data_IF_404396365836
#
_entry.id   IF_404396365836
#
_cell.length_a   1.000
_cell.length_b   1.000
_cell.length_c   1.000
_cell.angle_alpha   90.00
_cell.angle_beta   90.00
_cell.angle_gamma   90.00
#
_symmetry.space_group_name_H-M   'P 1'
#
loop_
_entity.id
_entity.type
_entity.pdbx_description
1 polymer ?
#
# COMPACT_ATOMS: atom_id res chain seq x y z
N UNK A 1 -3.36 47.15 -13.50
CA UNK A 1 -5.17 46.68 -13.43
C UNK A 1 -5.32 46.12 -14.40
N UNK A 2 -5.92 45.14 -14.51
CA UNK A 2 -6.99 44.21 -15.50
C UNK A 2 -6.85 42.79 -15.36
N UNK A 3 -8.41 42.95 -14.22
CA UNK A 3 -8.95 41.90 -13.72
C UNK A 3 -9.36 41.11 -15.08
N UNK A 4 -9.60 39.82 -15.15
CA UNK A 4 -10.18 39.07 -16.32
C UNK A 4 -11.25 38.59 -15.42
N UNK A 5 -12.34 38.83 -15.91
CA UNK A 5 -13.99 37.75 -14.99
C UNK A 5 -13.62 36.36 -15.69
N UNK A 6 -13.93 35.31 -14.64
CA UNK A 6 -14.42 34.01 -14.89
C UNK A 6 -15.58 34.02 -14.62
N UNK A 7 -16.71 33.11 -15.43
CA UNK A 7 -17.87 32.95 -15.37
C UNK A 7 -18.33 32.31 -14.12
N UNK A 8 -19.33 31.83 -13.58
CA UNK A 8 -19.70 31.00 -12.44
C UNK A 8 -19.92 29.61 -12.74
N UNK A 9 -19.47 28.73 -11.72
CA UNK A 9 -19.81 27.35 -11.41
C UNK A 9 -21.73 27.21 -11.73
N UNK A 10 -21.63 26.49 -12.68
CA UNK A 10 -23.11 26.18 -11.96
C UNK A 10 -23.48 25.27 -10.92
N UNK A 11 -24.33 24.97 -10.02
CA UNK A 11 -24.83 24.26 -8.93
C UNK A 11 -25.55 22.84 -9.62
N UNK A 12 -24.80 21.90 -9.51
CA UNK A 12 -25.51 20.28 -9.66
C UNK A 12 -26.56 19.74 -8.32
N UNK A 13 -27.74 19.83 -8.55
CA UNK A 13 -29.16 19.42 -7.55
C UNK A 13 -28.76 18.29 -7.63
N UNK A 14 -28.16 17.70 -6.16
CA UNK A 14 -28.30 16.10 -6.01
C UNK A 14 -30.35 15.65 -5.24
N UNK A 15 -30.81 14.76 -5.92
CA UNK A 15 -31.50 14.18 -5.72
C UNK A 15 -31.59 12.95 -5.26
N UNK A 16 -31.91 12.60 -3.82
CA UNK A 16 -32.46 11.76 -3.08
C UNK A 16 -33.74 10.88 -3.09
N UNK A 17 -33.07 9.75 -3.81
CA UNK A 17 -34.37 8.94 -4.18
C UNK A 17 -34.66 7.74 -2.80
N UNK A 18 -35.38 7.48 -1.77
CA UNK A 18 -35.07 6.85 -0.62
C UNK A 18 -36.89 5.82 -1.61
N UNK A 19 -36.38 4.58 -1.46
CA UNK A 19 -37.55 3.99 -2.02
C UNK A 19 -37.32 2.68 -0.70
N UNK A 20 -38.31 2.31 0.23
CA UNK A 20 -38.80 1.20 1.20
C UNK A 20 -39.59 0.37 0.36
N UNK A 21 -39.08 -0.78 0.94
CA UNK A 21 -39.46 -2.01 0.97
C UNK A 21 -39.49 -2.64 2.29
N UNK A 22 -40.90 -2.76 2.64
CA UNK A 22 -41.21 -3.90 3.94
C UNK A 22 -41.83 -5.11 3.78
N UNK A 23 -41.86 -6.29 4.51
CA UNK A 23 -42.86 -7.11 4.61
C UNK A 23 -42.07 -8.35 3.78
N UNK A 24 -41.88 -9.54 4.75
CA UNK A 24 -42.33 -10.63 5.28
C UNK A 24 -43.05 -11.87 5.13
N UNK A 25 -42.45 -12.57 4.11
CA UNK A 25 -43.42 -14.59 4.93
C UNK A 25 -42.34 -15.20 5.39
N UNK A 26 -43.27 -15.66 6.57
CA UNK A 26 -43.01 -16.53 8.04
C UNK A 26 -42.98 -17.87 7.37
N UNK A 27 -41.93 -19.10 7.73
CA UNK A 27 -42.89 -19.91 8.14
C UNK A 27 -40.94 -21.30 8.68
N UNK A 28 -41.28 -21.19 10.19
CA UNK A 28 -40.62 -22.84 10.51
C UNK A 28 -42.01 -23.60 10.71
N UNK A 29 -41.87 -25.12 11.13
CA UNK A 29 -40.72 -25.53 12.16
C UNK A 29 -40.42 -27.15 12.01
N UNK A 30 -39.29 -27.81 12.78
CA UNK A 30 -39.38 -28.60 13.75
C UNK A 30 -38.33 -29.61 13.30
N UNK A 31 -37.68 -30.03 14.40
CA UNK A 31 -37.31 -31.18 15.04
C UNK A 31 -35.95 -32.48 14.05
N UNK A 32 -34.90 -32.88 14.79
CA UNK A 32 -34.90 -33.71 15.68
C UNK A 32 -33.12 -33.95 16.01
N UNK A 33 -32.70 -34.19 17.20
CA UNK A 33 -31.52 -34.66 17.65
C UNK A 33 -31.17 -36.22 17.37
N UNK A 34 -30.16 -36.89 17.16
CA UNK A 34 -29.80 -38.04 17.29
C UNK A 34 -28.11 -38.05 17.74
N UNK A 35 -27.77 -37.97 19.31
CA UNK A 35 -26.55 -38.87 19.19
C UNK A 35 -26.82 -40.26 19.70
N UNK A 36 -25.59 -41.17 18.61
CA UNK A 36 -25.14 -42.53 19.13
C UNK A 36 -23.69 -42.30 19.38
N UNK A 37 -23.11 -42.77 20.56
CA UNK A 37 -21.82 -43.14 21.09
C UNK A 37 -21.52 -44.61 21.17
N UNK A 38 -20.64 -45.61 20.49
CA UNK A 38 -19.88 -46.34 21.05
C UNK A 38 -18.71 -47.10 20.59
N UNK A 39 -18.15 -47.19 21.72
CA UNK A 39 -16.85 -48.34 22.59
C UNK A 39 -15.70 -49.05 21.47
N UNK A 40 -14.30 -48.41 21.96
CA UNK A 40 -13.82 -50.36 21.79
C UNK A 40 -13.48 -50.64 23.38
N UNK A 41 -12.45 -51.63 23.14
CA UNK A 41 -11.30 -52.65 22.35
C UNK A 41 -11.49 -54.16 23.25
N UNK A 42 -10.69 -54.68 23.61
CA UNK A 42 -9.48 -54.72 23.66
C UNK A 42 -7.81 -55.84 23.30
N UNK A 43 -7.17 -55.32 23.34
CA UNK A 43 -5.96 -56.22 23.92
C UNK A 43 -5.34 -57.16 23.02
N UNK A 44 -3.48 -57.06 22.66
CA UNK A 44 -2.83 -58.36 22.77
C UNK A 44 -1.73 -58.31 22.27
N UNK A 45 -0.56 -58.27 22.79
CA UNK A 45 0.77 -58.60 22.85
C UNK A 45 2.18 -58.23 21.58
N UNK A 46 2.95 -58.00 22.70
CA UNK A 46 4.56 -57.67 22.09
C UNK A 46 5.16 -58.91 22.42
N UNK A 47 6.43 -58.99 22.31
CA UNK A 47 8.00 -58.87 22.52
C UNK A 47 9.39 -58.97 21.46
N UNK A 48 10.04 -57.92 21.29
CA UNK A 48 11.47 -57.77 21.80
C UNK A 48 12.51 -58.34 20.88
N UNK A 49 13.66 -57.99 20.28
CA UNK A 49 14.64 -57.24 20.24
C UNK A 49 15.66 -57.10 18.97
N UNK A 50 16.08 -56.03 19.42
CA UNK A 50 17.32 -55.44 18.58
C UNK A 50 18.63 -56.71 18.18
N UNK A 51 19.98 -56.32 17.02
CA UNK A 51 20.23 -54.87 16.49
C UNK A 51 21.10 -55.06 15.18
N UNK A 52 21.69 -53.82 15.08
CA UNK A 52 23.24 -53.24 13.77
C UNK A 52 23.16 -53.56 11.91
N UNK A 53 23.09 -52.30 11.65
CA UNK A 53 24.04 -52.22 10.68
C UNK A 53 24.39 -51.09 9.77
N UNK A 54 25.40 -50.79 9.01
CA UNK A 54 26.37 -49.48 9.30
C UNK A 54 25.96 -48.68 8.05
N UNK A 55 26.90 -47.72 8.11
CA UNK A 55 25.99 -46.18 7.28
C UNK A 55 26.58 -45.89 5.74
N UNK A 56 26.04 -44.99 5.41
CA UNK A 56 26.80 -43.73 4.99
C UNK A 56 26.80 -42.81 5.11
N UNK A 57 28.00 -42.64 5.70
CA UNK A 57 28.06 -40.43 5.92
C UNK A 57 28.16 -40.16 4.72
N UNK A 58 27.35 -38.93 4.52
CA UNK A 58 26.98 -38.18 3.28
C UNK A 58 27.60 -37.09 4.11
N UNK A 59 29.01 -36.62 3.51
CA UNK A 59 29.26 -35.88 3.49
C UNK A 59 28.74 -35.17 2.19
N UNK A 60 27.71 -34.57 2.51
CA UNK A 60 27.06 -33.81 1.12
C UNK A 60 27.31 -31.96 1.72
N UNK A 61 29.04 -32.26 0.70
CA UNK A 61 29.05 -30.29 0.55
C UNK A 61 27.79 -29.92 -0.12
N UNK A 62 27.19 -29.18 1.42
CA UNK A 62 26.13 -28.10 1.09
C UNK A 62 26.56 -26.56 0.31
N UNK A 63 26.54 -27.24 -0.73
CA UNK A 63 26.56 -25.71 -1.57
C UNK A 63 25.44 -25.06 -1.23
N UNK A 64 25.65 -23.53 -0.75
CA UNK A 64 24.50 -22.59 -0.08
C UNK A 64 24.19 -22.25 -1.56
N UNK A 65 23.09 -23.04 -2.64
CA UNK A 65 22.46 -22.23 -3.26
C UNK A 65 21.35 -21.05 -2.19
N UNK A 66 21.73 -20.15 -2.20
CA UNK A 66 21.16 -18.81 -1.55
C UNK A 66 19.85 -18.94 -2.39
N UNK A 67 18.92 -19.54 -2.31
CA UNK A 67 17.54 -19.38 -3.13
C UNK A 67 17.19 -18.25 -2.45
N UNK A 68 17.32 -17.25 -3.71
CA UNK A 68 17.03 -15.60 -3.15
C UNK A 68 16.11 -15.78 -3.37
N UNK A 69 14.75 -16.62 -2.12
CA UNK A 69 13.34 -16.14 -2.11
C UNK A 69 12.60 -14.73 -1.80
N UNK A 70 12.47 -14.32 -2.65
CA UNK A 70 11.50 -13.11 -2.44
C UNK A 70 10.34 -13.20 -1.54
N UNK A 71 10.26 -11.80 -0.32
CA UNK A 71 9.31 -11.92 0.58
C UNK A 71 8.12 -11.48 0.03
N UNK A 72 7.03 -11.61 0.95
CA UNK A 72 5.81 -11.41 0.43
C UNK A 72 5.68 -10.01 0.19
N UNK A 73 6.70 -9.22 1.31
CA UNK A 73 6.22 -7.33 1.35
C UNK A 73 6.74 -6.90 0.30
N UNK A 74 8.15 -7.75 -0.71
CA UNK A 74 8.81 -7.18 -1.99
C UNK A 74 7.79 -7.47 -2.57
N UNK A 75 7.13 -8.86 -2.98
CA UNK A 75 6.28 -8.84 -4.15
C UNK A 75 5.02 -7.78 -4.32
N UNK A 76 4.76 -7.71 -3.12
CA UNK A 76 3.34 -6.34 -2.86
C UNK A 76 3.99 -5.28 -3.17
N UNK A 77 5.28 -4.88 -3.02
CA UNK A 77 5.48 -3.21 -3.33
C UNK A 77 5.32 -3.55 -5.24
N UNK A 78 6.38 -4.96 -5.58
CA UNK A 78 6.19 -4.87 -6.90
C UNK A 78 5.37 -4.84 -7.61
N UNK A 79 4.15 -5.45 -7.04
CA UNK A 79 2.90 -5.33 -7.60
C UNK A 79 1.67 -3.70 -7.85
N UNK A 80 2.43 -3.06 -6.20
CA UNK A 80 1.88 -1.80 -6.15
C UNK A 80 2.35 -0.49 -6.97
N UNK A 81 3.73 -0.91 -7.28
CA UNK A 81 4.79 -0.10 -7.92
C UNK A 81 4.76 -0.49 -9.67
N UNK A 82 4.00 -1.59 -10.10
CA UNK A 82 3.93 -1.71 -11.45
C UNK A 82 2.19 -1.29 -11.78
N UNK A 83 1.42 -1.66 -10.78
CA UNK A 83 -0.23 -0.89 -10.57
C UNK A 83 -0.32 0.46 -11.09
N UNK A 84 0.66 1.47 -10.71
CA UNK A 84 0.46 2.93 -11.15
C UNK A 84 0.93 3.47 -12.43
N UNK A 85 1.36 2.63 -13.22
CA UNK A 85 0.88 2.78 -14.80
C UNK A 85 -0.48 2.84 -14.80
N UNK A 86 -1.64 1.95 -14.45
CA UNK A 86 -2.37 2.09 -14.65
C UNK A 86 -3.58 2.59 -13.79
N UNK A 87 -3.05 3.57 -12.90
CA UNK A 87 -3.79 4.66 -11.89
C UNK A 87 -4.50 5.56 -13.18
N UNK A 88 -3.56 5.95 -14.34
CA UNK A 88 -4.62 7.18 -15.10
C UNK A 88 -5.65 6.47 -15.69
N UNK A 89 -5.73 5.50 -16.43
CA UNK A 89 -6.96 4.82 -16.55
C UNK A 89 -8.05 3.98 -16.14
N UNK A 90 -7.72 3.51 -15.04
CA UNK A 90 -8.37 2.61 -14.05
C UNK A 90 -8.80 3.00 -12.74
N UNK A 91 -7.89 4.29 -12.19
CA UNK A 91 -8.13 5.12 -11.28
C UNK A 91 -7.31 3.98 -9.72
N UNK A 92 -7.62 5.13 -8.71
CA UNK A 92 -7.11 4.24 -7.71
C UNK A 92 -7.82 2.62 -6.91
N UNK A 93 -7.85 1.90 -7.77
CA UNK A 93 -8.85 0.63 -7.71
C UNK A 93 -8.17 -0.80 -7.47
N UNK A 94 -8.79 -2.05 -6.90
CA UNK A 94 -8.30 -3.63 -7.32
C UNK A 94 -8.05 -3.48 -8.73
N UNK A 95 -8.88 -2.83 -9.82
CA UNK A 95 -8.27 -3.19 -11.41
C UNK A 95 -6.86 -2.99 -11.78
N UNK A 96 -6.69 -1.33 -11.20
CA UNK A 96 -5.63 -0.85 -11.50
C UNK A 96 -4.21 -2.52 -11.09
N UNK A 97 -4.29 -2.57 -9.71
CA UNK A 97 -3.61 -3.29 -9.22
C UNK A 97 -3.31 -5.06 -9.77
N UNK A 98 -5.13 -5.02 -10.55
CA UNK A 98 -4.79 -6.35 -11.02
C UNK A 98 -4.29 -6.41 -12.52
N UNK A 99 -4.10 -5.33 -13.12
CA UNK A 99 -3.39 -4.82 -14.66
C UNK A 99 -1.51 -4.81 -14.20
N UNK A 100 -1.21 -4.46 -13.19
CA UNK A 100 0.03 -4.14 -12.62
C UNK A 100 0.27 -5.47 -12.73
N UNK A 101 -0.88 -6.67 -11.46
CA UNK A 101 0.08 -8.06 -11.42
C UNK A 101 0.10 -8.70 -12.75
N UNK A 102 -0.76 -8.21 -13.87
CA UNK A 102 -0.36 -9.11 -14.60
C UNK A 102 0.98 -8.90 -15.50
N UNK A 103 1.49 -7.22 -15.73
CA UNK A 103 2.40 -7.13 -16.29
C UNK A 103 4.02 -7.55 -15.84
N UNK A 104 3.81 -8.19 -14.21
CA UNK A 104 4.74 -8.67 -14.08
C UNK A 104 4.56 -10.21 -14.17
N UNK A 105 3.70 -10.83 -14.69
CA UNK A 105 3.46 -12.26 -15.25
C UNK A 105 2.34 -12.89 -14.11
N UNK A 106 1.94 -12.47 -13.07
CA UNK A 106 0.77 -12.56 -11.68
C UNK A 106 -0.17 -13.01 -12.58
N UNK A 107 -1.28 -13.64 -11.97
CA UNK A 107 -2.71 -13.92 -11.72
C UNK A 107 -3.61 -12.76 -11.51
N UNK A 108 -4.35 -11.97 -11.61
CA UNK A 108 -4.88 -10.96 -11.50
C UNK A 108 -6.01 -11.78 -10.09
N UNK A 109 -5.72 -12.42 -9.54
CA UNK A 109 -6.32 -13.17 -8.36
C UNK A 109 -5.29 -12.60 -7.01
N UNK A 110 -4.06 -11.97 -7.73
CA UNK A 110 -2.75 -11.65 -6.95
C UNK A 110 -3.51 -9.98 -6.11
N UNK A 111 -4.06 -9.41 -7.06
CA UNK A 111 -5.31 -8.24 -6.26
C UNK A 111 -5.89 -8.55 -5.16
N UNK A 112 -6.23 -10.00 -4.75
CA UNK A 112 -6.77 -9.84 -3.65
C UNK A 112 -5.81 -10.01 -2.77
N UNK A 113 -4.99 -10.12 -2.51
CA UNK A 113 -3.71 -9.43 -1.07
C UNK A 113 -4.23 -8.45 -0.64
N UNK A 114 -4.67 -7.38 -1.83
CA UNK A 114 -4.82 -5.97 -1.12
C UNK A 114 -6.62 -5.54 -0.96
N UNK A 115 -6.89 -4.29 -0.40
CA UNK A 115 -7.81 -3.87 0.06
C UNK A 115 -8.66 -3.50 -1.60
N UNK A 116 -9.77 -3.95 -1.54
CA UNK A 116 -10.22 -3.24 -2.81
C UNK A 116 -10.65 -1.73 -2.66
N UNK A 117 -10.58 -1.26 -1.59
CA UNK A 117 -10.78 0.34 -1.94
C UNK A 117 -9.72 1.22 -2.18
N UNK A 118 -8.49 0.50 -2.78
CA UNK A 118 -7.09 1.02 -3.37
C UNK A 118 -6.01 1.96 -2.40
N UNK A 119 -6.54 1.96 -1.10
CA UNK A 119 -6.10 2.41 -0.32
C UNK A 119 -4.37 1.92 -0.08
N UNK A 120 -4.07 1.01 -0.19
CA UNK A 120 -2.87 0.20 -0.53
C UNK A 120 -1.89 0.91 -1.70
N UNK A 121 -2.60 1.01 -2.78
CA UNK A 121 -2.15 2.01 -4.01
C UNK A 121 -1.94 2.82 -3.24
N UNK A 122 -2.80 4.00 -3.14
CA UNK A 122 -2.65 5.26 -3.00
C UNK A 122 -1.20 5.43 -2.24
N UNK A 123 -1.39 4.70 -0.56
CA UNK A 123 -0.52 4.95 0.42
C UNK A 123 0.91 4.15 -0.26
N UNK A 124 1.30 3.58 -1.03
CA UNK A 124 2.06 3.24 -1.80
C UNK A 124 2.85 4.28 -2.68
N UNK A 125 2.10 4.78 -3.07
CA UNK A 125 2.44 6.26 -4.36
C UNK A 125 3.20 7.23 -3.34
N UNK A 126 1.79 7.73 -2.28
CA UNK A 126 2.56 8.63 -1.17
C UNK A 126 3.88 8.36 -0.68
N UNK A 127 4.00 7.25 -0.43
CA UNK A 127 5.26 6.58 0.31
C UNK A 127 6.54 7.03 -0.34
N UNK A 128 6.39 6.79 -2.41
CA UNK A 128 7.41 6.44 -3.22
C UNK A 128 7.84 8.11 -3.03
N UNK A 129 6.68 8.85 -3.60
CA UNK A 129 6.56 10.59 -3.42
C UNK A 129 7.75 11.07 -2.53
N UNK A 130 7.21 10.54 -0.91
CA UNK A 130 7.88 10.85 -0.08
C UNK A 130 9.98 10.56 0.13
N UNK A 131 9.84 9.52 -0.51
CA UNK A 131 10.67 8.77 -0.49
C UNK A 131 11.94 9.60 -1.66
N UNK A 132 11.34 9.69 -2.82
CA UNK A 132 12.04 10.49 -3.74
C UNK A 132 12.26 12.12 -3.44
N UNK A 133 11.24 12.43 -2.56
CA UNK A 133 11.80 13.97 -2.31
C UNK A 133 12.72 13.78 -1.39
N UNK A 134 12.81 13.15 -0.39
CA UNK A 134 13.94 13.13 0.37
C UNK A 134 15.50 12.32 -0.26
N UNK A 135 15.51 11.79 -0.97
CA UNK A 135 16.65 11.69 -2.46
C UNK A 135 16.84 12.97 -3.11
N UNK A 136 15.74 13.86 -3.56
CA UNK A 136 15.88 15.09 -3.81
C UNK A 136 16.43 16.19 -3.33
N UNK A 137 16.24 15.89 -1.84
CA UNK A 137 16.74 16.87 -1.20
C UNK A 137 18.23 17.01 -0.51
N UNK A 138 18.45 15.76 -0.52
CA UNK A 138 19.69 15.16 0.32
C UNK A 138 20.70 15.70 -0.89
N UNK A 139 19.96 15.18 -2.27
CA UNK A 139 21.30 15.48 -2.91
C UNK A 139 21.51 17.05 -3.23
N UNK A 140 20.79 17.90 -3.16
CA UNK A 140 20.64 19.45 -3.09
C UNK A 140 21.57 19.47 -2.09
N UNK A 141 21.21 18.79 -0.74
CA UNK A 141 22.06 19.44 0.28
C UNK A 141 23.77 18.99 0.19
N UNK A 142 24.14 17.91 -0.71
CA UNK A 142 25.31 17.04 -0.81
C UNK A 142 25.85 18.67 -1.66
N UNK A 143 25.24 18.91 -2.74
CA UNK A 143 25.59 20.13 -3.03
C UNK A 143 26.25 21.22 -2.59
N UNK A 144 25.39 21.74 -1.76
CA UNK A 144 25.56 22.64 -0.74
C UNK A 144 27.09 22.43 -0.01
N UNK A 145 26.94 21.18 0.41
CA UNK A 145 28.00 21.01 1.59
C UNK A 145 29.27 20.95 0.79
N UNK A 146 29.56 20.03 -0.66
CA UNK A 146 30.74 20.71 -1.32
C UNK A 146 30.76 21.77 -1.87
N UNK A 147 30.27 22.70 -1.50
CA UNK A 147 30.18 24.18 -1.86
C UNK A 147 30.23 24.49 -3.89
N UNK A 148 29.47 23.23 -4.30
CA UNK A 148 28.96 23.39 -5.86
C UNK A 148 27.58 24.19 -6.01
N UNK A 149 26.42 24.56 -4.82
CA UNK A 149 25.56 25.05 -4.57
C UNK A 149 25.44 25.73 -3.69
N UNK A 150 24.78 27.24 -3.36
CA UNK A 150 24.83 28.17 -1.99
C UNK A 150 23.47 27.42 -1.41
N UNK A 151 23.56 27.78 -0.46
CA UNK A 151 22.59 27.28 0.87
C UNK A 151 21.22 28.46 0.12
N UNK A 152 20.00 27.74 -0.70
CA UNK A 152 19.00 28.91 -0.38
C UNK A 152 18.42 29.83 1.05
N UNK A 153 17.93 31.03 0.76
CA UNK A 153 16.95 30.96 1.79
C UNK A 153 15.83 30.51 2.21
N UNK A 154 15.12 29.79 3.35
CA UNK A 154 14.98 28.91 4.13
C UNK A 154 12.99 29.07 3.33
N UNK A 155 12.19 30.61 2.76
CA UNK A 155 10.50 30.28 2.10
C UNK A 155 11.62 30.26 0.33
N UNK A 156 12.51 30.28 0.28
CA UNK A 156 12.81 29.62 -1.25
C UNK A 156 12.91 28.14 -1.23
N UNK A 157 13.87 27.59 0.01
CA UNK A 157 13.89 26.09 -0.21
C UNK A 157 12.61 25.59 0.12
N UNK A 158 11.11 25.65 1.34
CA UNK A 158 10.16 25.57 1.65
C UNK A 158 9.20 25.67 0.22
N UNK A 159 9.69 26.40 -0.57
CA UNK A 159 8.34 26.71 -1.91
C UNK A 159 9.17 25.53 -3.02
N UNK A 160 10.72 25.64 -3.49
CA UNK A 160 10.97 24.69 -4.50
C UNK A 160 10.46 23.39 -4.07
N UNK A 161 10.88 22.84 -2.71
CA UNK A 161 10.39 21.36 -2.18
C UNK A 161 9.18 20.83 -1.75
N UNK A 162 8.12 21.74 -2.00
CA UNK A 162 6.59 21.88 -1.86
C UNK A 162 6.00 21.87 -3.41
N UNK A 163 6.98 22.09 -4.60
CA UNK A 163 6.63 22.59 -5.20
C UNK A 163 6.96 21.11 -6.15
N UNK A 164 8.77 20.78 -6.33
CA UNK A 164 8.62 19.40 -6.19
C UNK A 164 7.85 18.06 -5.77
N UNK A 165 7.64 17.97 -4.85
CA UNK A 165 6.54 16.99 -4.06
C UNK A 165 4.74 17.30 -4.72
N UNK A 166 4.66 18.09 -5.26
CA UNK A 166 3.33 18.18 -5.87
C UNK A 166 3.58 18.06 -7.16
N UNK A 167 4.66 18.34 -8.12
CA UNK A 167 4.56 17.73 -9.15
C UNK A 167 4.67 16.61 -9.54
N UNK A 168 5.24 15.71 -8.51
CA UNK A 168 4.93 14.57 -8.89
C UNK A 168 3.58 13.91 -8.72
N UNK A 169 2.52 14.75 -8.87
CA UNK A 169 0.45 14.32 -8.84
C UNK A 169 0.55 14.47 -10.19
N UNK A 170 0.85 15.40 -11.33
CA UNK A 170 0.98 15.71 -12.76
C UNK A 170 0.93 14.20 -13.04
N UNK A 171 1.15 13.37 -13.50
CA UNK A 171 0.73 11.59 -13.89
C UNK A 171 -0.59 11.59 -13.78
N UNK A 172 -0.97 12.01 -12.47
CA UNK A 172 -2.45 11.50 -11.97
C UNK A 172 -3.13 12.49 -11.62
N UNK A 173 -3.22 13.68 -11.69
CA UNK A 173 -4.08 14.89 -11.02
C UNK A 173 -5.01 14.65 -11.34
N UNK A 174 -5.71 13.83 -12.53
CA UNK A 174 -7.31 13.71 -12.89
C UNK A 174 -7.77 12.52 -11.84
N UNK A 175 -7.24 11.72 -11.42
CA UNK A 175 -7.86 10.89 -10.40
C UNK A 175 -6.77 11.11 -8.93
N UNK A 176 -6.65 12.20 -8.50
CA UNK A 176 -6.35 12.72 -7.30
C UNK A 176 -7.12 13.21 -6.51
N UNK A 177 -7.80 13.46 -6.78
CA UNK A 177 -9.41 13.73 -5.82
C UNK A 177 -10.08 12.79 -5.41
N UNK A 178 -9.85 11.44 -5.96
CA UNK A 178 -10.46 10.23 -5.67
C UNK A 178 -9.60 9.70 -4.55
N UNK A 179 -7.81 9.93 -4.87
CA UNK A 179 -7.15 9.21 -3.94
C UNK A 179 -7.02 9.81 -2.61
N UNK A 180 -7.28 11.27 -2.53
CA UNK A 180 -7.46 12.04 -1.86
C UNK A 180 -8.77 11.61 -0.56
N UNK A 181 -10.09 11.18 -0.64
CA UNK A 181 -10.97 10.99 -0.15
C UNK A 181 -10.45 9.24 0.08
N UNK A 182 -9.84 8.74 -0.42
CA UNK A 182 -9.03 7.42 0.32
C UNK A 182 -8.49 7.62 1.47
N UNK A 183 -7.61 8.61 0.96
CA UNK A 183 -6.13 8.93 2.52
C UNK A 183 -7.68 9.65 3.56
N UNK A 184 -8.36 9.95 3.45
CA UNK A 184 -9.21 10.90 4.30
C UNK A 184 -10.30 10.03 4.75
N UNK A 185 -10.73 8.41 4.78
CA UNK A 185 -11.23 7.68 5.23
C UNK A 185 -10.49 7.58 6.48
N UNK A 186 -11.58 7.16 7.60
CA UNK A 186 -11.52 7.07 9.36
C UNK A 186 -10.03 5.89 9.63
N UNK A 187 -10.03 4.48 8.44
CA UNK A 187 -9.18 3.52 8.68
C UNK A 187 -7.85 3.62 8.07
N UNK A 188 -7.50 5.02 7.47
CA UNK A 188 -6.37 5.40 7.02
C UNK A 188 -5.65 6.93 7.13
N UNK A 189 -6.43 7.61 7.96
CA UNK A 189 -6.04 8.55 8.38
C UNK A 189 -4.77 8.16 9.50
N UNK A 190 -4.79 7.44 10.12
CA UNK A 190 -3.13 7.24 11.01
C UNK A 190 -2.27 7.46 10.13
N UNK A 191 -2.15 6.60 8.89
CA UNK A 191 -0.88 6.18 8.44
C UNK A 191 -0.63 7.30 7.02
N UNK A 192 -1.53 7.84 6.74
CA UNK A 192 -1.77 9.46 5.76
C UNK A 192 -0.85 10.58 6.56
N UNK A 193 -1.90 10.55 7.70
CA UNK A 193 -0.96 11.74 8.80
C UNK A 193 0.47 11.29 9.32
N UNK A 194 1.03 10.13 9.37
CA UNK A 194 2.31 9.52 9.48
C UNK A 194 3.39 10.52 8.27
N UNK A 195 2.52 9.87 7.55
CA UNK A 195 3.34 10.04 6.18
C UNK A 195 3.56 11.90 5.81
N UNK A 196 2.46 12.18 5.91
CA UNK A 196 2.19 13.80 6.20
C UNK A 196 3.57 14.12 6.72
N UNK A 197 3.51 13.65 8.25
CA UNK A 197 4.06 14.82 9.02
C UNK A 197 5.70 14.06 8.86
N UNK A 198 5.89 13.10 8.50
CA UNK A 198 7.37 12.21 8.42
C UNK A 198 7.87 13.44 7.10
N UNK A 199 6.90 13.61 5.95
CA UNK A 199 7.12 14.54 4.40
C UNK A 199 8.10 15.76 5.46
N UNK A 200 6.54 16.26 6.21
CA UNK A 200 7.01 17.72 6.76
C UNK A 200 8.24 17.48 7.84
N UNK A 201 8.59 16.40 8.38
CA UNK A 201 10.14 16.51 9.30
C UNK A 201 11.23 16.70 8.24
N UNK A 202 10.73 16.08 7.03
CA UNK A 202 12.16 15.75 6.61
C UNK A 202 12.74 17.19 5.78
N UNK A 203 11.45 17.60 5.20
CA UNK A 203 11.62 18.63 4.50
C UNK A 203 12.16 20.13 5.48
N UNK A 204 11.47 20.17 6.71
CA UNK A 204 12.05 21.02 8.13
C UNK A 204 14.04 20.67 8.20
N UNK A 205 14.42 19.63 7.87
CA UNK A 205 15.64 18.88 8.42
C UNK A 205 16.56 18.89 7.22
N UNK A 206 15.92 19.25 5.80
CA UNK A 206 17.32 19.67 4.82
C UNK A 206 16.88 21.25 4.80
N UNK A 207 16.07 21.85 4.97
CA UNK A 207 15.75 23.36 5.34
C UNK A 207 17.21 23.80 6.08
N UNK A 208 17.46 23.17 7.05
CA UNK A 208 18.73 23.46 7.99
C UNK A 208 18.29 24.43 8.74
N UNK A 209 16.81 24.27 9.19
CA UNK A 209 16.32 25.60 10.13
C UNK A 209 17.21 24.98 11.69
N UNK A 210 17.72 26.20 12.22
CA UNK A 210 17.95 25.81 13.84
C UNK A 210 17.08 26.61 14.47
N UNK A 211 16.33 28.16 14.13
CA UNK A 211 15.77 28.63 14.49
C UNK A 211 13.92 28.54 15.19
N UNK A 212 14.12 28.64 16.46
CA UNK A 212 13.00 28.27 17.17
C UNK A 212 11.38 29.60 16.90
N UNK A 213 11.24 29.95 16.66
CA UNK A 213 10.91 31.41 16.49
C UNK A 213 9.55 31.51 15.10
#
# INVERSE_FOLDING_TARGET
>A
VRCQHYPPLRALQASVALRRASDEHKKEPLTSSSQQHFDSPPAGHQPEQEPQGPHPSYTGQGGQESEDYESEEQLQHRILTAALEFVPEHGWTAEAIAEGAKTLGLSVAAAGMFHSDGSELVLHFVSECNAKLSKLLEKEQKLVQLGEAEKKPIDEFLRDAVEARLRMLIPYIEKWPQALSVLLLPRNIPSSLSLLTSMIDDIWHYAGDQSTD
#
